data_IF_835720775475
#
_entry.id   IF_835720775475
#
_cell.length_a   1.000
_cell.length_b   1.000
_cell.length_c   1.000
_cell.angle_alpha   90.00
_cell.angle_beta   90.00
_cell.angle_gamma   90.00
#
_symmetry.space_group_name_H-M   'P 1'
#
loop_
_entity.id
_entity.type
_entity.pdbx_description
1 polymer ?
#
# COMPACT_ATOMS: atom_id res chain seq x y z
N UNK A 1 -18.95 -0.30 -1.86
CA UNK A 1 -18.33 -2.05 -1.52
C UNK A 1 -16.57 -1.16 -1.26
N UNK A 2 -16.04 -2.03 -0.37
CA UNK A 2 -14.92 -1.75 -0.18
C UNK A 2 -13.92 -2.47 -1.31
N UNK A 3 -12.97 -2.03 -1.80
CA UNK A 3 -12.15 -2.48 -2.49
C UNK A 3 -10.41 -2.72 -2.46
N UNK A 4 -10.27 -3.26 -1.25
CA UNK A 4 -8.67 -3.40 -0.74
C UNK A 4 -9.19 -4.40 0.53
N UNK A 5 -8.81 -5.58 0.28
CA UNK A 5 -8.53 -6.80 1.35
C UNK A 5 -7.19 -7.46 1.59
N UNK A 6 -6.88 -7.55 2.78
CA UNK A 6 -5.40 -8.16 3.36
C UNK A 6 -5.61 -9.16 3.72
N UNK A 7 -4.83 -9.82 3.56
CA UNK A 7 -5.16 -11.67 4.03
C UNK A 7 -6.78 -12.08 4.36
N UNK A 8 -7.72 -11.50 3.08
CA UNK A 8 -9.18 -12.02 2.87
C UNK A 8 -9.52 -11.51 4.41
N UNK A 9 -8.93 -10.03 4.88
CA UNK A 9 -9.75 -9.43 5.86
C UNK A 9 -10.42 -7.54 4.79
N UNK A 10 -11.55 -7.93 4.85
CA UNK A 10 -11.69 -6.47 4.26
C UNK A 10 -11.78 -5.12 4.85
N UNK A 11 -10.98 -4.37 4.54
CA UNK A 11 -10.58 -3.15 5.16
C UNK A 11 -12.11 -2.07 5.03
N UNK A 12 -11.79 -0.82 6.52
CA UNK A 12 -13.12 -0.24 5.93
C UNK A 12 -12.54 0.28 4.80
N UNK A 13 -13.41 1.38 4.81
CA UNK A 13 -13.34 2.56 3.24
C UNK A 13 -12.47 3.63 4.06
N UNK A 14 -11.34 3.78 3.05
CA UNK A 14 -9.69 4.36 3.38
C UNK A 14 -10.43 5.82 2.97
N UNK A 15 -9.84 7.04 4.00
CA UNK A 15 -10.14 8.37 3.91
C UNK A 15 -8.93 8.52 2.77
N UNK A 16 -8.42 7.99 2.24
CA UNK A 16 -7.24 8.31 0.95
C UNK A 16 -6.88 7.35 0.74
N UNK A 17 -7.43 6.67 -0.68
CA UNK A 17 -6.67 5.67 -1.71
C UNK A 17 -6.15 6.17 -3.06
N UNK A 18 -4.46 5.78 -3.05
CA UNK A 18 -3.80 6.31 -4.19
C UNK A 18 -3.06 5.08 -4.96
N UNK A 19 -3.21 4.80 -6.19
CA UNK A 19 -2.68 4.31 -7.19
C UNK A 19 -1.27 4.24 -7.58
N UNK A 20 -0.07 4.07 -7.44
CA UNK A 20 0.87 4.68 -8.37
C UNK A 20 1.70 3.13 -9.11
N UNK A 21 1.91 3.17 -10.47
CA UNK A 21 2.38 2.29 -11.43
C UNK A 21 3.87 2.97 -10.98
N UNK A 22 4.87 2.16 -11.01
CA UNK A 22 6.60 2.42 -10.81
C UNK A 22 7.06 1.42 -11.77
N UNK A 23 7.77 1.55 -12.26
CA UNK A 23 8.59 0.86 -13.45
C UNK A 23 10.17 0.30 -12.83
N UNK A 24 10.57 -0.93 -12.22
CA UNK A 24 11.69 -1.40 -11.46
C UNK A 24 12.87 -1.13 -12.47
N UNK A 25 13.60 -0.25 -12.79
CA UNK A 25 14.90 -0.08 -13.15
C UNK A 25 16.21 -1.26 -13.29
N UNK A 26 16.92 -1.38 -13.60
CA UNK A 26 18.13 -2.67 -13.72
C UNK A 26 18.83 -1.23 -12.80
N UNK A 27 19.85 -1.71 -12.39
CA UNK A 27 21.36 -1.09 -11.92
C UNK A 27 22.26 -0.55 -13.04
N UNK A 28 22.11 -1.56 -14.32
CA UNK A 28 22.60 -0.79 -15.52
C UNK A 28 22.00 0.54 -16.46
N UNK A 29 20.51 1.04 -15.84
CA UNK A 29 20.20 2.07 -15.96
C UNK A 29 20.76 3.26 -15.22
N UNK A 30 21.20 4.08 -15.88
CA UNK A 30 21.75 5.60 -15.90
C UNK A 30 22.44 6.41 -16.92
N UNK A 31 23.07 7.55 -16.53
CA UNK A 31 24.24 8.45 -17.47
C UNK A 31 25.02 7.76 -17.79
N UNK A 32 25.38 7.79 -19.37
CA UNK A 32 26.34 7.25 -19.84
C UNK A 32 27.47 8.24 -20.02
N UNK A 33 28.60 7.82 -20.06
CA UNK A 33 29.87 8.91 -20.36
C UNK A 33 29.52 10.08 -21.82
N UNK A 34 28.71 9.31 -22.37
CA UNK A 34 28.72 9.99 -23.96
C UNK A 34 26.95 11.50 -23.84
N UNK A 35 26.77 11.18 -22.39
CA UNK A 35 25.51 11.88 -21.92
C UNK A 35 24.55 11.38 -22.58
N UNK A 36 24.14 9.96 -22.68
CA UNK A 36 22.95 9.92 -22.60
C UNK A 36 22.19 9.27 -22.07
N UNK A 37 21.05 9.23 -21.69
CA UNK A 37 20.19 8.22 -20.43
C UNK A 37 19.49 6.73 -20.98
N UNK A 38 20.55 6.18 -20.47
CA UNK A 38 20.37 4.02 -20.98
C UNK A 38 19.03 4.02 -20.01
N UNK A 39 17.69 3.39 -20.33
CA UNK A 39 16.99 3.61 -19.29
C UNK A 39 16.92 2.13 -19.77
N UNK A 40 16.85 0.90 -18.66
CA UNK A 40 16.93 -0.50 -18.73
C UNK A 40 15.87 -1.18 -17.88
N UNK A 41 14.50 -1.35 -18.28
CA UNK A 41 13.50 -1.73 -17.42
C UNK A 41 13.33 -2.90 -17.08
N UNK A 42 13.54 -3.58 -16.11
CA UNK A 42 13.65 -5.00 -15.86
C UNK A 42 11.69 -5.80 -15.24
N UNK A 43 10.71 -4.70 -14.85
CA UNK A 43 9.38 -4.97 -14.79
C UNK A 43 8.53 -3.50 -15.10
N UNK A 44 8.13 -3.84 -15.94
CA UNK A 44 6.79 -2.60 -15.91
C UNK A 44 5.32 -2.74 -14.73
N UNK A 45 5.27 -1.35 -14.22
CA UNK A 45 4.21 -1.52 -13.69
C UNK A 45 4.08 -1.76 -12.15
N UNK A 46 5.48 -1.90 -11.26
CA UNK A 46 4.80 -2.35 -10.16
C UNK A 46 4.00 -1.31 -9.23
N UNK A 47 2.70 -2.11 -9.03
CA UNK A 47 2.18 -1.16 -8.15
C UNK A 47 2.37 -0.97 -6.76
N UNK A 48 2.11 0.46 -6.25
CA UNK A 48 1.78 1.03 -4.81
C UNK A 48 1.08 1.48 -4.60
N UNK A 49 -0.10 1.15 -3.32
CA UNK A 49 -0.80 1.27 -2.74
C UNK A 49 -0.69 2.17 -1.12
N UNK A 50 -1.22 3.64 -1.83
CA UNK A 50 -0.79 4.59 -0.41
C UNK A 50 -2.29 4.99 -0.39
N UNK A 51 -2.45 4.61 1.42
CA UNK A 51 -3.81 4.28 1.97
C UNK A 51 -3.66 5.05 3.08
N UNK A 52 -4.60 5.94 3.94
CA UNK A 52 -5.10 6.30 4.87
C UNK A 52 -6.86 6.30 5.51
N UNK A 53 -6.71 5.96 7.03
CA UNK A 53 -7.81 5.29 7.39
C UNK A 53 -8.20 6.22 8.58
N UNK A 54 -9.21 6.53 8.85
CA UNK A 54 -9.76 6.74 10.42
C UNK A 54 -10.72 5.50 11.26
N UNK A 55 -9.57 5.04 11.99
CA UNK A 55 -9.99 3.91 12.45
C UNK A 55 -10.34 3.83 14.09
N UNK A 56 -10.96 2.87 14.64
CA UNK A 56 -11.40 3.03 15.86
C UNK A 56 -10.42 1.95 16.76
N UNK A 57 -9.75 2.38 17.46
CA UNK A 57 -8.59 1.52 18.76
C UNK A 57 -9.12 -0.43 18.25
N UNK A 58 -10.11 -0.83 18.48
CA UNK A 58 -10.34 -2.34 17.89
C UNK A 58 -9.57 -2.56 16.55
N UNK A 59 -10.37 -1.57 15.18
CA UNK A 59 -9.84 -2.10 13.97
C UNK A 59 -8.60 -1.55 14.00
N UNK A 60 -7.65 -0.60 14.22
CA UNK A 60 -6.33 -0.33 14.89
C UNK A 60 -5.72 -1.75 14.87
N UNK A 61 -5.49 -2.38 16.25
CA UNK A 61 -4.70 -3.10 16.69
C UNK A 61 -5.29 -4.67 15.98
N UNK A 62 -6.10 -4.92 15.09
CA UNK A 62 -6.53 -5.93 14.30
C UNK A 62 -5.51 -5.54 12.86
N UNK A 63 -5.75 -4.28 12.58
CA UNK A 63 -4.89 -3.98 11.34
C UNK A 63 -3.25 -4.11 11.56
N UNK A 64 -2.57 -3.64 12.98
CA UNK A 64 -1.23 -4.09 13.30
C UNK A 64 -0.55 -5.22 13.24
N UNK A 65 -1.51 -5.80 13.94
CA UNK A 65 -1.53 -7.43 13.41
C UNK A 65 -1.41 -8.35 12.49
N UNK A 66 -1.77 -7.79 10.89
CA UNK A 66 -1.86 -7.79 10.00
C UNK A 66 -0.37 -7.38 9.69
N UNK A 67 -0.19 -6.39 9.84
CA UNK A 67 1.46 -5.47 9.38
C UNK A 67 2.79 -6.73 10.06
N UNK A 68 2.43 -7.42 11.07
CA UNK A 68 3.40 -8.06 11.71
C UNK A 68 4.05 -9.20 10.87
N UNK A 69 3.77 -9.14 9.40
CA UNK A 69 3.98 -10.22 8.01
C UNK A 69 4.95 -9.43 7.36
N UNK A 70 5.76 -10.45 6.82
CA UNK A 70 6.91 -9.68 5.99
C UNK A 70 6.13 -9.80 4.87
N UNK A 71 5.38 -10.22 4.26
CA UNK A 71 4.48 -9.90 2.94
C UNK A 71 2.72 -10.36 3.58
N UNK A 72 1.92 -9.90 2.55
CA UNK A 72 0.54 -10.11 3.26
C UNK A 72 -0.25 -10.04 1.42
N UNK A 73 -1.10 -10.89 1.50
CA UNK A 73 -1.66 -11.16 -0.16
C UNK A 73 -3.29 -10.03 0.03
N UNK A 74 -2.96 -9.14 -1.43
CA UNK A 74 -3.77 -7.96 -1.12
C UNK A 74 -4.36 -7.70 -2.22
N UNK A 75 -5.94 -8.09 -2.17
CA UNK A 75 -6.68 -7.51 -3.30
C UNK A 75 -7.32 -6.04 -3.43
N UNK A 76 -6.55 -5.51 -4.96
CA UNK A 76 -7.08 -4.47 -4.98
C UNK A 76 -8.19 -3.64 -5.85
N UNK A 77 -8.78 -3.10 -6.52
CA UNK A 77 -9.10 -2.61 -7.56
C UNK A 77 -7.83 -2.14 -8.49
N UNK A 78 -7.16 -2.86 -9.71
CA UNK A 78 -6.54 -2.20 -10.74
C UNK A 78 -7.19 -0.91 -11.55
N UNK A 79 -6.20 0.30 -11.67
CA UNK A 79 -7.13 0.93 -12.60
C UNK A 79 -7.09 0.75 -13.72
N UNK A 80 -5.83 0.11 -14.50
CA UNK A 80 -5.81 -0.14 -15.87
C UNK A 80 -6.67 -1.66 -16.53
N UNK A 81 -7.27 -2.25 -15.49
CA UNK A 81 -8.45 -3.17 -16.35
C UNK A 81 -10.24 -2.65 -15.31
N UNK A 82 -9.91 -2.17 -14.40
CA UNK A 82 -11.18 -1.58 -13.56
C UNK A 82 -12.19 -3.02 -12.81
N UNK A 83 -10.72 -4.04 -12.49
CA UNK A 83 -11.25 -5.52 -12.25
C UNK A 83 -10.40 -5.18 -11.05
N UNK A 84 -11.10 -6.50 -9.48
CA UNK A 84 -10.11 -6.98 -8.50
C UNK A 84 -8.85 -7.14 -8.87
N UNK A 85 -7.95 -7.63 -8.88
CA UNK A 85 -6.74 -8.18 -8.49
C UNK A 85 -6.42 -8.28 -7.42
N UNK A 86 -5.45 -9.53 -7.28
CA UNK A 86 -4.74 -10.24 -6.48
C UNK A 86 -3.22 -10.13 -6.35
N UNK A 87 -2.49 -9.71 -5.08
CA UNK A 87 -0.75 -9.70 -5.45
C UNK A 87 -0.30 -9.66 -4.23
N UNK A 88 0.74 -10.92 -4.06
CA UNK A 88 1.49 -10.33 -2.74
C UNK A 88 2.10 -8.90 -2.90
N UNK A 89 1.60 -8.12 -1.41
CA UNK A 89 2.28 -7.04 -1.13
C UNK A 89 3.12 -7.19 0.14
N UNK A 90 4.25 -6.04 -0.08
CA UNK A 90 5.21 -5.74 1.26
C UNK A 90 4.46 -4.71 1.60
N UNK A 91 4.00 -4.17 3.52
CA UNK A 91 3.23 -2.96 3.42
C UNK A 91 4.96 -2.36 3.97
N UNK A 92 5.06 -0.84 3.74
CA UNK A 92 5.81 0.02 4.36
C UNK A 92 5.21 1.50 4.80
N UNK A 93 6.06 2.33 5.46
CA UNK A 93 5.77 3.40 5.56
C UNK A 93 4.19 3.60 6.86
N UNK A 94 4.05 2.47 7.37
CA UNK A 94 3.03 2.72 8.27
C UNK A 94 2.92 3.80 9.68
N UNK A 95 2.56 4.64 9.23
CA UNK A 95 2.36 5.74 10.72
C UNK A 95 1.02 6.16 11.02
N UNK A 96 0.65 6.10 12.55
CA UNK A 96 0.00 6.22 13.37
C UNK A 96 -0.77 7.31 14.33
N UNK A 97 -1.68 8.31 14.12
CA UNK A 97 -1.63 9.48 15.21
C UNK A 97 -3.27 9.17 15.61
N UNK A 98 -3.06 9.09 17.40
CA UNK A 98 -3.86 9.17 17.91
C UNK A 98 -5.10 10.46 18.17
N UNK A 99 -6.06 10.58 16.94
CA UNK A 99 -6.78 11.72 16.63
C UNK A 99 -7.81 12.21 18.09
N UNK A 100 -8.03 11.48 18.57
CA UNK A 100 -9.35 11.63 20.06
C UNK A 100 -9.00 10.21 20.97
N UNK A 101 -8.95 10.48 22.08
CA UNK A 101 -8.92 9.71 23.28
C UNK A 101 -10.07 9.77 24.10
N UNK A 102 -10.98 9.03 24.52
CA UNK A 102 -12.39 9.15 25.09
C UNK A 102 -12.49 7.74 25.87
N UNK A 103 -12.27 7.74 27.34
CA UNK A 103 -12.72 6.22 27.76
C UNK A 103 -12.27 5.21 27.00
N UNK A 104 -10.93 4.93 26.30
CA UNK A 104 -10.54 3.84 26.03
C UNK A 104 -11.13 3.52 24.61
N UNK A 105 -11.70 4.33 23.88
CA UNK A 105 -12.62 4.12 22.56
C UNK A 105 -11.79 5.71 21.59
N UNK A 106 -10.37 5.55 21.46
CA UNK A 106 -9.67 6.06 20.68
C UNK A 106 -9.83 6.04 19.44
N UNK A 107 -9.51 6.85 18.72
CA UNK A 107 -10.05 7.45 17.04
C UNK A 107 -8.45 7.34 16.88
N UNK A 108 -8.29 6.66 16.10
CA UNK A 108 -6.55 6.66 14.99
C UNK A 108 -6.66 6.90 13.74
N UNK A 109 -5.76 7.89 13.33
CA UNK A 109 -5.44 8.35 12.09
C UNK A 109 -4.53 7.53 11.43
N UNK A 110 -4.70 6.40 10.35
CA UNK A 110 -3.75 5.64 10.03
C UNK A 110 -2.96 5.69 8.37
N UNK A 111 -1.94 5.44 7.81
CA UNK A 111 -1.61 5.20 6.79
C UNK A 111 -0.26 4.35 6.29
N UNK A 112 -0.28 4.00 5.51
CA UNK A 112 1.08 2.59 4.94
C UNK A 112 0.54 2.72 3.58
N UNK A 113 1.61 2.22 2.85
CA UNK A 113 2.01 1.89 1.36
C UNK A 113 2.05 0.64 1.23
N UNK A 114 1.54 0.11 0.82
CA UNK A 114 1.59 -1.37 -0.04
C UNK A 114 2.18 -1.57 -1.40
N UNK A 115 2.97 -2.08 -1.45
CA UNK A 115 4.02 -2.42 -2.72
C UNK A 115 3.89 -3.60 -2.91
N UNK A 116 3.65 -3.80 -4.36
CA UNK A 116 3.77 -5.24 -5.29
C UNK A 116 5.70 -5.49 -4.88
N UNK A 117 5.83 -7.12 -4.70
CA UNK A 117 6.81 -7.71 -4.61
C UNK A 117 7.26 -8.17 -6.03
#
# INVERSE_FOLDING_TARGET
>A
MSYLTINNHVLPLPDQYRISLTDIESKSSGQTEGGTYQRDVIRLGRVSIDVSFTLTRETNVKLTGLLNRSKVLCQYLDPKTNHLTQSEMMMSNYDATMIKNRQGQGLWQVSFTLTEL
#
